data_IF_157986768575
#
_entry.id   IF_157986768575
#
_cell.length_a   1.000
_cell.length_b   1.000
_cell.length_c   1.000
_cell.angle_alpha   90.00
_cell.angle_beta   90.00
_cell.angle_gamma   90.00
#
_symmetry.space_group_name_H-M   'P 1'
#
loop_
_entity.id
_entity.type
_entity.pdbx_description
1 polymer ?
#
# COMPACT_ATOMS: atom_id res chain seq x y z
N UNK A 1 0.15 21.55 29.76
CA UNK A 1 1.58 22.03 28.83
C UNK A 1 2.25 20.20 28.55
N UNK A 2 2.39 19.79 29.93
CA UNK A 2 3.55 18.56 29.73
C UNK A 2 2.81 17.32 28.85
N UNK A 3 1.76 17.37 29.01
CA UNK A 3 0.53 15.97 27.90
C UNK A 3 1.02 16.74 26.84
N UNK A 4 0.54 18.06 26.50
CA UNK A 4 0.53 17.96 24.82
C UNK A 4 2.40 18.10 24.01
N UNK A 5 3.89 18.51 25.24
CA UNK A 5 4.65 18.11 24.60
C UNK A 5 4.88 16.55 24.87
N UNK A 6 4.43 15.60 25.57
CA UNK A 6 4.80 14.21 25.65
C UNK A 6 3.78 13.50 24.52
N UNK A 7 2.84 14.02 23.80
CA UNK A 7 2.10 13.78 22.69
C UNK A 7 2.90 14.24 21.32
N UNK A 8 3.43 15.14 21.16
CA UNK A 8 4.41 16.05 20.12
C UNK A 8 5.72 14.83 20.07
N UNK A 9 6.34 14.63 21.18
CA UNK A 9 7.31 13.58 21.06
C UNK A 9 7.14 12.16 20.63
N UNK A 10 6.00 11.31 21.24
CA UNK A 10 5.64 9.88 20.77
C UNK A 10 5.19 9.92 19.31
N UNK A 11 4.56 11.15 18.55
CA UNK A 11 4.31 11.50 17.22
C UNK A 11 5.33 11.56 16.37
N UNK A 12 6.22 11.94 17.18
CA UNK A 12 7.96 12.29 16.10
C UNK A 12 8.60 10.67 16.16
N UNK A 13 8.47 10.00 17.53
CA UNK A 13 9.44 8.52 17.69
C UNK A 13 8.38 7.89 16.74
N UNK A 14 6.71 7.29 17.10
CA UNK A 14 5.94 6.95 15.87
C UNK A 14 5.96 7.24 14.30
N UNK A 15 6.83 8.11 14.08
CA UNK A 15 6.86 8.70 12.56
C UNK A 15 8.06 7.85 12.13
N UNK A 16 9.36 7.78 13.42
CA UNK A 16 10.30 7.20 13.09
C UNK A 16 10.41 6.15 12.80
N UNK A 17 9.74 5.58 13.44
CA UNK A 17 9.37 3.98 13.38
C UNK A 17 8.77 3.41 12.43
N UNK A 18 7.45 4.33 11.90
CA UNK A 18 6.55 4.14 10.49
C UNK A 18 7.84 3.65 9.69
N UNK A 19 8.68 5.04 9.45
CA UNK A 19 9.58 4.91 7.81
C UNK A 19 10.57 3.56 7.55
N UNK A 20 10.90 3.34 9.36
CA UNK A 20 11.63 2.18 9.64
C UNK A 20 10.88 1.39 9.20
N UNK A 21 9.59 0.83 9.55
CA UNK A 21 8.86 -0.41 8.97
C UNK A 21 8.37 -0.42 7.66
N UNK A 22 8.23 0.70 7.14
CA UNK A 22 7.77 0.49 5.67
C UNK A 22 8.84 -0.09 4.83
N UNK A 23 10.10 1.08 5.17
CA UNK A 23 11.57 0.72 4.48
C UNK A 23 11.61 -0.74 4.79
N UNK A 24 11.68 -1.82 5.85
CA UNK A 24 11.48 -2.91 5.80
C UNK A 24 11.58 -4.34 4.48
N UNK A 25 9.69 -3.75 4.45
CA UNK A 25 9.69 -4.03 2.79
C UNK A 25 10.43 -4.25 1.28
N UNK A 26 11.63 -3.49 1.46
CA UNK A 26 12.78 -3.04 0.50
C UNK A 26 13.48 -4.00 0.54
N UNK A 27 13.59 -4.53 1.51
CA UNK A 27 14.88 -5.65 1.79
C UNK A 27 14.15 -6.89 1.71
N UNK A 28 13.47 -7.26 1.42
CA UNK A 28 12.88 -8.30 0.87
C UNK A 28 12.66 -9.20 -0.34
N UNK A 29 13.41 -9.82 -0.61
CA UNK A 29 13.26 -10.88 -2.06
C UNK A 29 12.76 -11.93 -1.79
N UNK A 30 12.04 -13.18 -3.12
CA UNK A 30 11.56 -14.16 -3.43
C UNK A 30 12.31 -15.06 -3.78
N UNK A 31 12.33 -16.06 -2.96
CA UNK A 31 13.02 -17.54 -3.29
C UNK A 31 12.39 -17.89 -5.19
N UNK A 32 13.84 -18.63 -5.84
CA UNK A 32 13.08 -19.15 -7.09
C UNK A 32 11.74 -20.63 -7.03
N UNK A 33 12.00 -21.14 -5.26
CA UNK A 33 10.74 -21.85 -4.97
C UNK A 33 9.55 -21.32 -4.81
N UNK A 34 9.13 -20.23 -5.41
CA UNK A 34 8.12 -19.24 -5.01
C UNK A 34 7.38 -20.04 -6.69
N UNK A 35 8.03 -19.92 -8.05
CA UNK A 35 7.54 -20.72 -8.98
C UNK A 35 6.92 -20.24 -9.36
N UNK A 36 5.50 -20.51 -9.81
CA UNK A 36 4.70 -19.65 -10.65
C UNK A 36 3.60 -19.06 -9.22
N UNK A 37 3.73 -19.14 -7.99
CA UNK A 37 3.30 -18.39 -7.18
C UNK A 37 4.41 -16.59 -6.83
N UNK A 38 4.82 -16.72 -7.81
CA UNK A 38 5.99 -15.56 -7.60
C UNK A 38 5.06 -13.86 -7.52
N UNK A 39 4.48 -14.21 -9.24
CA UNK A 39 4.06 -13.04 -8.83
C UNK A 39 2.56 -12.44 -7.95
N UNK A 40 2.24 -13.70 -7.35
CA UNK A 40 0.97 -13.61 -6.18
C UNK A 40 1.28 -13.29 -5.01
N UNK A 41 2.79 -13.99 -4.94
CA UNK A 41 3.58 -13.11 -3.43
C UNK A 41 4.04 -11.95 -3.35
N UNK A 42 4.61 -11.46 -4.82
CA UNK A 42 5.31 -10.44 -4.91
C UNK A 42 4.14 -8.81 -4.57
N UNK A 43 3.22 -9.32 -4.92
CA UNK A 43 2.10 -8.19 -4.93
C UNK A 43 0.98 -8.50 -3.91
N UNK A 44 1.24 -9.47 -3.08
CA UNK A 44 0.76 -9.62 -1.68
C UNK A 44 1.66 -8.68 -1.08
N UNK A 45 2.81 -8.70 -1.05
CA UNK A 45 3.66 -7.86 -0.38
C UNK A 45 3.60 -6.63 -0.69
N UNK A 46 3.47 -6.23 -1.61
CA UNK A 46 3.48 -4.72 -2.06
C UNK A 46 1.97 -4.63 -1.57
N UNK A 47 1.01 -5.01 -1.71
CA UNK A 47 -0.25 -4.73 -0.92
C UNK A 47 -0.11 -4.43 0.17
N UNK A 48 0.64 -5.03 1.13
CA UNK A 48 0.79 -4.95 2.56
C UNK A 48 1.40 -3.88 2.94
N UNK A 49 2.52 -3.40 1.92
CA UNK A 49 3.54 -2.42 2.06
C UNK A 49 2.44 -0.92 1.92
N UNK A 50 1.65 -0.57 0.21
CA UNK A 50 0.84 0.06 0.58
C UNK A 50 -0.05 0.66 1.18
N UNK A 51 -0.90 -0.42 1.88
CA UNK A 51 -1.37 -0.47 3.25
C UNK A 51 -1.17 0.02 4.27
N UNK A 52 0.14 -0.10 4.39
CA UNK A 52 0.69 0.24 6.09
C UNK A 52 0.99 2.05 5.42
N UNK A 53 1.61 2.28 3.92
CA UNK A 53 1.86 3.63 4.07
C UNK A 53 0.32 4.42 3.71
N UNK A 54 -0.48 4.01 3.29
CA UNK A 54 -1.57 4.42 3.33
C UNK A 54 -2.42 4.78 5.04
N UNK A 55 -2.09 4.07 5.88
CA UNK A 55 -2.28 4.27 6.91
C UNK A 55 -1.28 5.25 7.87
N UNK A 56 0.07 5.53 7.61
CA UNK A 56 0.41 6.59 7.99
C UNK A 56 0.73 7.59 7.28
N UNK A 57 0.19 7.85 6.14
CA UNK A 57 -0.22 8.78 5.49
C UNK A 57 -1.73 9.56 5.58
N UNK A 58 -2.48 9.04 6.37
CA UNK A 58 -3.30 9.70 6.39
C UNK A 58 -3.52 9.92 8.29
N UNK A 59 -2.61 9.85 8.91
CA UNK A 59 -2.00 10.31 10.11
C UNK A 59 -1.11 11.18 9.88
N UNK A 60 -0.87 11.76 8.34
CA UNK A 60 0.13 12.62 7.95
C UNK A 60 1.72 12.42 8.61
N UNK A 61 2.10 11.11 8.96
CA UNK A 61 3.38 10.97 9.30
C UNK A 61 4.31 11.37 8.26
N UNK A 62 4.04 11.76 7.22
CA UNK A 62 4.66 12.06 5.95
C UNK A 62 4.94 13.51 6.01
N UNK A 63 4.62 13.97 7.10
CA UNK A 63 5.36 16.02 7.22
C UNK A 63 6.07 15.95 8.36
N UNK A 64 7.03 16.52 8.31
CA UNK A 64 7.93 17.38 9.28
C UNK A 64 7.34 17.74 10.27
N UNK A 65 5.94 18.80 10.11
CA UNK A 65 5.66 19.49 10.75
C UNK A 65 4.75 19.41 11.58
N UNK A 66 4.90 18.41 12.42
CA UNK A 66 4.43 18.11 13.93
C UNK A 66 4.32 18.60 14.90
N UNK A 67 3.89 20.02 14.90
CA UNK A 67 3.88 21.53 15.31
C UNK A 67 2.34 21.60 15.86
N UNK A 68 1.77 21.25 16.05
CA UNK A 68 0.62 21.85 16.52
C UNK A 68 -0.10 20.65 17.57
N UNK A 69 -0.19 20.55 18.99
CA UNK A 69 -0.57 19.70 19.64
C UNK A 69 -2.30 19.66 19.43
N UNK A 70 -2.58 20.15 19.23
CA UNK A 70 -4.36 20.58 19.50
C UNK A 70 -4.95 20.02 17.97
N UNK A 71 -4.05 19.89 16.50
CA UNK A 71 -4.21 19.34 15.79
C UNK A 71 -4.15 17.74 16.06
N UNK A 72 -3.24 17.41 16.80
CA UNK A 72 -2.18 15.92 17.00
C UNK A 72 -3.22 15.00 17.70
N UNK A 73 -4.00 16.19 19.07
CA UNK A 73 -4.99 15.49 19.72
C UNK A 73 -6.21 15.02 19.46
N UNK A 74 -6.74 15.55 18.18
CA UNK A 74 -8.03 14.79 17.86
C UNK A 74 -7.64 14.04 16.57
N UNK A 75 -6.24 14.46 15.86
CA UNK A 75 -5.98 12.89 15.15
C UNK A 75 -5.56 11.36 15.97
N UNK A 76 -4.72 11.59 16.83
CA UNK A 76 -3.97 10.44 17.35
C UNK A 76 -4.89 10.01 18.75
N UNK A 77 -6.17 10.94 19.13
CA UNK A 77 -6.75 11.02 20.21
C UNK A 77 -6.18 11.29 21.20
N UNK A 78 -5.21 9.76 21.97
CA UNK A 78 -4.77 9.98 23.01
C UNK A 78 -3.74 9.73 23.29
N UNK A 79 -2.24 9.46 24.14
CA UNK A 79 -1.37 9.32 24.30
C UNK A 79 -0.80 7.77 24.14
N UNK A 80 -1.41 6.86 24.76
CA UNK A 80 -1.86 5.64 24.74
C UNK A 80 -2.13 4.89 23.33
N UNK A 81 -2.75 5.85 23.05
CA UNK A 81 -3.29 5.07 21.61
C UNK A 81 -1.91 5.40 20.47
N UNK A 82 -1.04 5.92 20.71
CA UNK A 82 0.28 6.43 20.10
C UNK A 82 1.26 5.32 20.76
N UNK A 83 2.00 5.07 21.94
CA UNK A 83 1.87 4.12 22.33
C UNK A 83 2.17 2.88 21.56
N UNK A 84 0.55 2.69 21.71
CA UNK A 84 0.06 1.48 20.82
C UNK A 84 0.74 1.28 19.79
N UNK A 85 0.37 2.10 18.68
CA UNK A 85 0.51 2.26 17.54
C UNK A 85 2.45 2.01 16.98
N UNK A 86 3.19 2.48 17.93
CA UNK A 86 4.28 2.49 18.20
C UNK A 86 4.90 0.71 18.41
N UNK A 87 4.14 0.05 19.75
CA UNK A 87 4.34 -1.59 20.17
C UNK A 87 3.69 -2.30 18.83
N UNK A 88 2.74 -1.56 18.01
CA UNK A 88 2.48 -2.57 16.81
C UNK A 88 2.89 -2.61 15.40
N UNK A 89 3.86 -1.41 15.50
CA UNK A 89 4.78 -1.43 14.66
C UNK A 89 6.30 -1.90 14.58
N UNK A 90 6.38 -2.06 15.99
CA UNK A 90 7.60 -2.59 16.31
C UNK A 90 7.38 -4.07 16.36
N UNK A 91 6.36 -4.87 16.49
CA UNK A 91 5.89 -6.24 16.49
C UNK A 91 6.06 -6.20 15.06
N UNK A 92 6.11 -5.94 13.81
CA UNK A 92 6.09 -5.59 12.55
C UNK A 92 7.39 -5.89 12.23
N UNK A 93 7.97 -4.94 12.83
CA UNK A 93 9.47 -5.23 12.83
C UNK A 93 10.11 -6.18 13.10
N UNK A 94 10.06 -7.17 13.86
CA UNK A 94 10.02 -8.10 14.68
C UNK A 94 9.72 -9.17 13.57
N UNK A 95 8.72 -8.93 13.33
CA UNK A 95 8.72 -9.92 12.51
C UNK A 95 9.28 -10.32 11.30
N UNK A 96 9.53 -8.96 10.65
CA UNK A 96 10.92 -9.11 9.68
C UNK A 96 12.27 -9.59 9.90
N UNK A 97 12.48 -9.25 11.27
CA UNK A 97 13.69 -9.59 11.83
C UNK A 97 14.04 -11.24 12.48
N UNK A 98 12.54 -11.54 12.35
CA UNK A 98 12.37 -12.96 12.83
C UNK A 98 12.63 -14.50 11.46
N UNK A 99 11.67 -13.21 10.60
CA UNK A 99 11.78 -13.75 9.11
C UNK A 99 13.32 -14.15 8.42
N UNK A 100 14.13 -13.01 8.88
CA UNK A 100 15.72 -12.89 8.12
C UNK A 100 16.30 -13.92 8.88
N UNK A 101 16.45 -13.59 10.15
CA UNK A 101 16.64 -15.01 10.90
C UNK A 101 16.39 -16.38 10.18
N UNK A 102 15.34 -16.77 9.86
CA UNK A 102 15.29 -17.78 9.58
C UNK A 102 15.92 -18.16 7.84
N UNK A 103 15.72 -17.21 6.85
CA UNK A 103 16.88 -17.24 5.84
C UNK A 103 18.08 -16.93 5.92
N UNK A 104 18.42 -16.34 6.89
CA UNK A 104 19.83 -16.53 6.99
C UNK A 104 19.80 -18.44 8.06
N UNK A 105 19.53 -18.97 8.48
CA UNK A 105 19.43 -20.10 9.05
C UNK A 105 19.52 -21.34 8.01
N UNK A 106 18.81 -20.70 6.97
CA UNK A 106 18.53 -21.54 5.76
C UNK A 106 19.74 -21.48 4.61
N UNK A 107 20.39 -20.10 4.76
CA UNK A 107 21.11 -19.85 3.97
C UNK A 107 22.35 -20.76 4.33
N UNK A 108 22.78 -21.06 5.67
CA UNK A 108 23.74 -21.31 5.83
C UNK A 108 23.92 -22.65 6.19
N UNK A 109 22.56 -23.27 5.99
CA UNK A 109 23.14 -24.69 5.89
C UNK A 109 22.61 -24.91 4.11
N UNK A 110 22.17 -24.40 3.40
CA UNK A 110 22.48 -24.99 1.84
C UNK A 110 23.64 -24.68 0.89
N UNK A 111 23.66 -26.11 0.61
CA UNK A 111 25.10 -26.24 -0.17
C UNK A 111 25.41 -24.59 -1.56
N UNK A 112 26.43 -24.40 -1.51
CA UNK A 112 26.96 -23.45 -2.41
C UNK A 112 26.60 -23.44 -3.99
N UNK A 113 26.29 -24.91 -4.36
CA UNK A 113 26.20 -25.31 -5.77
C UNK A 113 24.44 -25.47 -5.56
N UNK A 114 23.41 -25.63 -4.70
CA UNK A 114 22.58 -25.95 -5.11
C UNK A 114 21.70 -24.60 -5.35
N UNK A 115 20.73 -24.61 -6.36
CA UNK A 115 20.25 -23.61 -6.99
C UNK A 115 19.09 -23.16 -6.05
N UNK A 116 18.98 -23.68 -5.11
CA UNK A 116 17.87 -23.45 -3.31
C UNK A 116 18.17 -22.25 -3.41
N UNK A 117 19.37 -21.01 -3.39
CA UNK A 117 19.47 -19.53 -2.56
C UNK A 117 19.34 -18.65 -4.17
N UNK A 118 18.57 -19.25 -5.51
CA UNK A 118 18.53 -18.33 -6.28
C UNK A 118 17.25 -17.75 -6.16
N UNK A 119 17.24 -16.14 -6.20
CA UNK A 119 16.13 -15.71 -5.65
C UNK A 119 15.65 -15.07 -6.88
N UNK A 120 14.24 -14.19 -7.49
CA UNK A 120 13.77 -13.31 -8.21
C UNK A 120 13.85 -12.01 -7.85
N UNK A 121 13.99 -11.62 -9.32
CA UNK A 121 13.97 -10.10 -9.28
C UNK A 121 13.14 -9.85 -9.86
N UNK A 122 12.30 -8.85 -9.23
CA UNK A 122 10.81 -7.96 -9.39
C UNK A 122 11.05 -6.99 -10.72
N UNK A 123 12.40 -6.53 -10.98
CA UNK A 123 12.09 -5.88 -12.87
C UNK A 123 12.21 -6.41 -13.52
N UNK A 124 12.77 -8.17 -13.82
CA UNK A 124 13.06 -9.08 -15.32
C UNK A 124 12.16 -9.86 -14.76
N UNK A 125 11.72 -10.25 -13.83
CA UNK A 125 10.96 -11.79 -13.63
C UNK A 125 9.47 -11.84 -13.70
N UNK A 126 8.95 -11.00 -13.27
CA UNK A 126 7.38 -10.04 -13.32
C UNK A 126 7.26 -10.07 -14.86
N UNK A 127 5.85 -10.63 -15.37
CA UNK A 127 5.19 -10.63 -16.36
C UNK A 127 5.09 -8.86 -16.16
N UNK A 128 4.81 -8.06 -17.92
CA UNK A 128 4.78 -6.77 -18.14
C UNK A 128 3.85 -5.87 -17.43
N UNK A 129 2.57 -6.30 -17.14
CA UNK A 129 1.49 -6.09 -16.36
C UNK A 129 1.99 -5.75 -15.07
N UNK A 130 2.20 -7.02 -14.84
CA UNK A 130 2.69 -7.32 -13.08
C UNK A 130 3.93 -6.58 -12.37
N UNK A 131 4.94 -6.09 -13.21
CA UNK A 131 6.21 -5.45 -13.28
C UNK A 131 5.59 -4.03 -13.25
N UNK A 132 4.73 -3.58 -14.26
CA UNK A 132 4.14 -2.08 -14.01
C UNK A 132 3.44 -1.54 -12.52
N UNK A 133 2.22 -2.90 -12.43
CA UNK A 133 1.82 -2.42 -11.15
C UNK A 133 2.46 -2.70 -9.29
N UNK A 134 3.48 -3.36 -9.75
CA UNK A 134 4.68 -3.66 -8.59
C UNK A 134 5.44 -2.05 -8.50
N UNK A 135 5.83 -1.89 -9.89
CA UNK A 135 6.66 -0.34 -9.72
C UNK A 135 6.00 0.86 -9.05
N UNK A 136 4.25 0.23 -9.87
CA UNK A 136 3.29 1.89 -9.12
C UNK A 136 3.19 1.82 -7.99
N UNK A 137 2.44 0.81 -7.16
CA UNK A 137 2.65 0.34 -5.78
C UNK A 137 3.68 0.41 -4.79
N UNK A 138 4.83 0.15 -5.42
CA UNK A 138 5.89 0.95 -4.52
C UNK A 138 6.66 2.20 -4.48
N UNK A 139 6.21 2.80 -5.66
CA UNK A 139 6.33 4.24 -6.36
C UNK A 139 5.35 5.48 -4.87
N UNK A 140 4.01 4.42 -4.55
CA UNK A 140 3.02 5.47 -3.91
C UNK A 140 3.32 5.16 -2.74
N UNK A 141 3.77 3.94 -2.15
CA UNK A 141 4.60 3.71 -1.21
C UNK A 141 5.55 4.87 -0.50
N UNK A 142 6.29 4.70 -1.45
CA UNK A 142 8.00 5.57 -1.00
C UNK A 142 7.55 6.59 -0.91
N UNK A 143 6.90 7.55 -1.71
CA UNK A 143 6.14 9.56 -2.16
C UNK A 143 5.78 9.24 -0.74
N UNK A 144 5.30 8.52 0.01
CA UNK A 144 4.33 8.69 1.40
C UNK A 144 5.69 8.28 2.65
N UNK A 145 6.39 7.97 2.42
CA UNK A 145 7.63 8.22 3.54
C UNK A 145 8.01 9.91 3.51
N UNK A 146 8.35 10.00 4.74
CA UNK A 146 9.09 11.30 5.18
C UNK A 146 10.36 11.49 4.82
N UNK A 147 11.30 10.37 4.31
CA UNK A 147 12.56 10.35 4.54
C UNK A 147 13.02 10.32 2.91
N UNK A 148 14.39 10.89 2.71
CA UNK A 148 15.39 11.57 1.66
C UNK A 148 16.37 9.92 0.86
N UNK A 149 15.43 8.87 1.18
CA UNK A 149 16.44 7.59 0.63
C UNK A 149 15.93 6.26 1.25
N UNK A 150 16.14 5.56 1.15
CA UNK A 150 16.14 4.15 1.51
C UNK A 150 17.57 3.48 2.59
N UNK A 151 17.94 3.68 3.45
CA UNK A 151 18.95 3.25 3.77
C UNK A 151 19.43 1.79 3.43
N UNK A 152 20.64 1.77 3.15
CA UNK A 152 21.94 0.75 2.77
C UNK A 152 21.61 -0.49 4.14
N UNK A 153 20.50 -1.27 3.46
CA UNK A 153 20.40 -2.84 4.45
C UNK A 153 20.73 -3.63 3.60
N UNK A 154 21.32 -4.60 4.02
CA UNK A 154 21.34 -6.34 3.30
C UNK A 154 20.22 -6.52 3.01
N UNK A 155 19.65 -6.88 1.26
CA UNK A 155 18.42 -7.75 1.24
C UNK A 155 18.79 -8.90 1.22
N UNK A 156 17.67 -9.60 2.01
CA UNK A 156 17.53 -11.20 2.14
C UNK A 156 16.37 -11.82 1.71
N UNK A 157 15.98 -13.31 1.39
CA UNK A 157 15.02 -13.68 0.69
C UNK A 157 13.74 -14.52 1.92
N UNK A 158 13.41 -14.66 0.96
CA UNK A 158 12.14 -16.04 2.14
C UNK A 158 12.08 -16.88 0.86
N UNK A 159 12.56 -18.10 0.99
CA UNK A 159 12.78 -19.08 0.56
C UNK A 159 11.56 -19.76 0.26
N UNK A 160 10.80 -20.01 1.24
CA UNK A 160 9.49 -20.52 1.38
C UNK A 160 8.25 -20.22 1.59
N UNK A 161 7.33 -20.66 0.94
CA UNK A 161 6.35 -20.34 1.10
C UNK A 161 5.10 -20.06 2.44
N UNK A 162 5.62 -21.34 2.84
CA UNK A 162 4.90 -20.91 4.32
C UNK A 162 5.44 -20.18 4.93
N UNK A 163 6.54 -19.55 5.14
CA UNK A 163 7.01 -18.65 5.45
C UNK A 163 6.23 -17.55 5.62
N UNK A 164 6.09 -16.96 3.93
CA UNK A 164 5.99 -15.65 3.60
C UNK A 164 4.49 -15.70 4.28
N UNK A 165 3.73 -16.70 3.58
CA UNK A 165 2.29 -16.41 3.94
C UNK A 165 2.05 -15.81 5.69
N UNK A 166 2.82 -16.83 6.36
CA UNK A 166 2.70 -16.69 7.86
C UNK A 166 3.22 -15.24 7.73
N UNK A 167 4.52 -14.62 7.49
CA UNK A 167 4.97 -13.31 7.86
C UNK A 167 3.72 -12.17 7.25
N UNK A 168 3.31 -12.72 5.79
CA UNK A 168 2.26 -11.62 5.18
C UNK A 168 0.99 -11.69 6.45
N UNK A 169 0.55 -12.83 6.77
CA UNK A 169 -0.98 -12.76 7.72
C UNK A 169 -0.88 -12.34 8.54
N UNK A 170 0.32 -12.29 9.48
CA UNK A 170 0.76 -11.71 10.68
C UNK A 170 0.84 -10.56 10.63
N UNK A 171 1.69 -9.82 9.72
CA UNK A 171 1.49 -8.00 9.26
C UNK A 171 -0.09 -7.86 8.96
N UNK A 172 -0.65 -8.34 8.10
CA UNK A 172 -2.18 -7.34 8.10
C UNK A 172 -3.01 -8.16 9.02
N UNK A 173 -2.72 -8.85 9.71
CA UNK A 173 -3.48 -8.26 11.58
C UNK A 173 -3.19 -6.99 12.14
N UNK A 174 -1.45 -7.13 12.46
CA UNK A 174 -0.88 -5.89 12.90
C UNK A 174 -1.43 -4.49 12.53
N UNK A 175 -1.75 -4.18 10.96
CA UNK A 175 -1.98 -3.39 10.14
C UNK A 175 -3.67 -2.93 10.78
N UNK A 176 -4.26 -4.38 10.51
CA UNK A 176 -6.23 -4.14 10.73
C UNK A 176 -5.93 -3.32 12.34
N UNK A 177 -5.30 -4.03 13.20
CA UNK A 177 -4.84 -3.25 14.55
C UNK A 177 -4.50 -2.17 14.31
N UNK A 178 -3.63 -1.46 13.89
CA UNK A 178 -3.35 -0.28 13.38
C UNK A 178 -4.51 0.75 13.07
N UNK A 179 -5.17 0.52 12.14
CA UNK A 179 -5.86 0.96 11.57
C UNK A 179 -7.32 0.72 12.47
N UNK A 180 -7.31 -0.07 13.16
CA UNK A 180 -8.88 -0.21 14.16
C UNK A 180 -8.22 0.69 15.36
N UNK A 181 -6.98 1.18 15.80
CA UNK A 181 -6.73 2.37 16.84
C UNK A 181 -7.00 3.88 16.06
N UNK A 182 -7.26 4.16 15.04
CA UNK A 182 -7.93 5.18 14.48
C UNK A 182 -8.72 5.44 14.20
N UNK A 183 -10.00 5.42 14.25
CA UNK A 183 -11.52 5.00 13.41
C UNK A 183 -11.30 6.72 12.71
N UNK A 184 -11.16 7.71 13.40
CA UNK A 184 -11.06 9.05 12.55
C UNK A 184 -10.33 9.15 11.37
N UNK A 185 -9.12 8.15 11.06
CA UNK A 185 -8.77 8.11 9.61
C UNK A 185 -9.52 7.52 9.05
N UNK A 186 -10.35 6.53 8.96
CA UNK A 186 -10.96 5.84 7.69
C UNK A 186 -11.79 6.53 6.70
N UNK A 187 -12.16 7.96 6.57
CA UNK A 187 -12.64 8.32 5.57
C UNK A 187 -10.88 9.04 4.65
N UNK A 188 -10.08 9.51 5.21
CA UNK A 188 -8.94 9.86 4.66
C UNK A 188 -8.08 8.27 3.68
N UNK A 189 -8.26 7.49 4.73
CA UNK A 189 -7.64 6.15 3.69
C UNK A 189 -8.78 5.75 3.26
N UNK A 190 -10.03 6.06 3.08
CA UNK A 190 -10.86 5.92 1.80
C UNK A 190 -10.37 6.58 0.55
N UNK A 191 -10.62 8.12 0.82
CA UNK A 191 -10.28 8.64 -0.26
C UNK A 191 -8.80 8.34 -0.90
N UNK A 192 -7.55 7.51 0.01
CA UNK A 192 -6.20 7.33 -0.59
C UNK A 192 -6.36 6.82 -1.55
N UNK A 193 -7.61 5.54 -1.44
CA UNK A 193 -7.26 4.03 -1.70
C UNK A 193 -8.33 4.59 -3.34
N UNK A 194 -8.78 5.57 -3.19
CA UNK A 194 -9.81 6.21 -4.85
C UNK A 194 -8.50 6.81 -5.26
N UNK A 195 -7.57 7.26 -4.85
CA UNK A 195 -6.46 8.17 -5.39
C UNK A 195 -5.28 6.98 -6.09
N UNK A 196 -5.10 6.05 -4.94
CA UNK A 196 -4.53 4.91 -5.79
C UNK A 196 -5.02 3.85 -6.45
N UNK A 197 -6.02 3.61 -6.91
CA UNK A 197 -7.09 2.72 -7.99
C UNK A 197 -6.65 4.36 -8.89
N UNK A 198 -6.68 5.21 -8.85
CA UNK A 198 -6.74 5.68 -10.33
C UNK A 198 -5.16 6.00 -10.49
N UNK A 199 -4.24 5.98 -9.87
CA UNK A 199 -3.00 6.46 -10.14
C UNK A 199 -2.25 4.59 -11.02
N UNK A 200 -2.83 3.73 -10.26
CA UNK A 200 -2.57 2.43 -10.48
C UNK A 200 -3.27 1.91 -12.03
N UNK A 201 -4.22 2.16 -12.01
CA UNK A 201 -5.17 2.51 -13.39
C UNK A 201 -5.71 0.98 -13.81
N UNK A 202 -6.17 0.98 -15.09
CA UNK A 202 -6.89 -0.44 -15.32
C UNK A 202 -5.63 -1.26 -16.63
N UNK A 203 -4.96 -2.18 -15.26
CA UNK A 203 -3.77 -2.84 -15.69
C UNK A 203 -4.43 -4.24 -16.06
N UNK A 204 -4.33 -4.94 -16.63
CA UNK A 204 -4.53 -6.54 -16.43
C UNK A 204 -3.86 -7.38 -15.26
N UNK A 205 -3.36 -6.41 -14.04
CA UNK A 205 -2.83 -6.61 -13.33
C UNK A 205 -3.98 -6.71 -12.00
N UNK A 206 -4.64 -5.74 -12.38
CA UNK A 206 -5.93 -5.14 -11.83
C UNK A 206 -7.16 -6.01 -10.54
N UNK A 207 -7.45 -6.97 -11.31
CA UNK A 207 -8.22 -7.89 -11.56
C UNK A 207 -7.15 -9.28 -9.78
N UNK A 208 -6.38 -9.60 -10.26
CA UNK A 208 -5.53 -9.95 -9.46
C UNK A 208 -4.98 -9.64 -8.00
N UNK A 209 -4.87 -8.03 -8.09
CA UNK A 209 -4.73 -7.16 -7.39
C UNK A 209 -5.83 -6.88 -6.50
N UNK A 210 -7.34 -6.85 -7.27
CA UNK A 210 -8.32 -7.18 -6.43
C UNK A 210 -8.73 -8.63 -4.95
N UNK A 211 -8.33 -9.79 -5.89
CA UNK A 211 -8.56 -10.71 -5.16
C UNK A 211 -7.15 -11.19 -4.36
N UNK A 212 -6.08 -10.40 -4.51
CA UNK A 212 -5.30 -10.09 -3.25
C UNK A 212 -6.08 -9.19 -2.19
N UNK A 213 -6.21 -7.80 -2.41
CA UNK A 213 -6.97 -6.93 -1.35
C UNK A 213 -8.54 -7.46 -0.87
N UNK A 214 -8.92 -8.07 -1.59
CA UNK A 214 -10.15 -9.08 -0.75
C UNK A 214 -9.89 -9.62 0.96
N UNK A 215 -8.57 -10.62 1.13
CA UNK A 215 -7.71 -10.73 2.16
C UNK A 215 -7.41 -10.13 2.86
N UNK A 216 -6.88 -8.96 2.15
CA UNK A 216 -5.33 -8.29 3.15
C UNK A 216 -5.84 -6.85 3.29
N UNK A 217 -6.80 -6.25 2.44
CA UNK A 217 -7.07 -4.96 1.90
C UNK A 217 -8.45 -4.25 1.72
N UNK A 218 -9.35 -4.34 2.70
CA UNK A 218 -10.92 -4.63 1.85
C UNK A 218 -11.16 -3.15 1.48
N UNK A 219 -9.94 -2.10 1.99
CA UNK A 219 -10.81 -0.69 1.14
C UNK A 219 -10.38 -0.45 -0.03
N UNK A 220 -9.19 -0.77 -0.19
CA UNK A 220 -8.64 -1.35 -1.62
C UNK A 220 -9.45 -1.70 -2.53
N UNK A 221 -9.91 -3.25 -2.08
CA UNK A 221 -10.82 -3.93 -2.73
C UNK A 221 -12.17 -3.35 -3.06
N UNK A 222 -12.44 -2.57 -2.22
CA UNK A 222 -13.71 -1.77 -2.67
C UNK A 222 -13.77 -0.46 -3.06
N UNK A 223 -12.44 0.20 -3.50
CA UNK A 223 -12.24 1.34 -4.33
C UNK A 223 -11.68 0.69 -5.40
N UNK A 224 -11.34 -0.78 -5.74
CA UNK A 224 -10.98 -1.19 -7.34
C UNK A 224 -12.80 -1.66 -7.63
N UNK A 225 -13.50 -2.09 -7.24
CA UNK A 225 -14.64 -2.59 -7.38
C UNK A 225 -15.40 -0.86 -7.84
N UNK A 226 -15.78 -0.45 -6.91
CA UNK A 226 -16.17 0.59 -7.35
C UNK A 226 -15.73 1.63 -8.74
N UNK A 227 -14.26 1.28 -8.67
CA UNK A 227 -13.61 1.80 -10.17
C UNK A 227 -14.39 1.09 -11.43
N UNK A 228 -13.84 -0.12 -11.22
CA UNK A 228 -14.32 -0.89 -12.69
C UNK A 228 -16.01 -1.05 -12.69
N UNK A 229 -16.74 -0.96 -11.67
CA UNK A 229 -18.13 -1.03 -11.83
C UNK A 229 -18.98 0.57 -12.22
N UNK A 230 -18.25 1.86 -12.19
CA UNK A 230 -18.08 2.83 -12.64
C UNK A 230 -17.61 3.13 -14.02
N UNK A 231 -16.57 2.52 -14.25
CA UNK A 231 -15.94 1.99 -15.62
C UNK A 231 -17.09 1.42 -16.91
N UNK A 232 -17.99 0.03 -16.20
CA UNK A 232 -18.91 0.35 -17.09
C UNK A 232 -20.10 0.65 -16.79
N UNK A 233 -20.27 1.84 -15.98
CA UNK A 233 -21.33 2.43 -16.21
C UNK A 233 -20.85 4.06 -16.71
N UNK A 234 -20.07 3.54 -18.04
CA UNK A 234 -19.96 4.88 -19.46
C UNK A 234 -21.57 5.58 -19.05
N UNK A 235 -21.52 6.73 -18.68
CA UNK A 235 -22.71 7.79 -18.29
C UNK A 235 -22.69 8.33 -20.33
N UNK A 236 -23.05 7.72 -20.94
CA UNK A 236 -23.31 8.63 -22.22
C UNK A 236 -24.69 9.21 -22.24
N UNK A 237 -24.95 10.23 -21.54
CA UNK A 237 -25.45 11.26 -22.34
C UNK A 237 -25.90 11.50 -23.92
N UNK A 238 -26.77 10.70 -24.17
CA UNK A 238 -27.19 10.62 -25.52
C UNK A 238 -28.74 11.97 -25.29
N UNK A 239 -28.54 12.63 -26.10
CA UNK A 239 -29.99 13.46 -26.76
C UNK A 239 -29.91 13.44 -28.56
N UNK A 240 -31.07 12.49 -28.31
CA UNK A 240 -31.41 11.90 -29.66
C UNK A 240 -33.14 12.59 -30.07
N UNK A 241 -33.32 13.03 -31.47
CA UNK A 241 -34.12 13.64 -31.95
C UNK A 241 -34.13 14.37 -32.92
N UNK A 242 -35.13 14.63 -33.85
CA UNK A 242 -35.07 15.50 -35.13
C UNK A 242 -35.62 17.35 -34.53
N UNK A 243 -34.48 17.83 -34.31
CA UNK A 243 -35.41 19.31 -34.07
C UNK A 243 -34.43 19.47 -32.37
N UNK A 244 -33.66 19.12 -32.29
CA UNK A 244 -32.90 19.33 -30.68
C UNK A 244 -31.81 20.45 -31.25
N UNK A 245 -32.69 21.47 -29.69
CA UNK A 245 -31.99 22.43 -30.30
C UNK A 245 -31.78 23.39 -28.55
N UNK A 246 -30.85 23.80 -28.05
CA UNK A 246 -30.35 24.02 -26.78
C UNK A 246 -29.48 24.10 -26.60
N UNK A 247 -28.83 25.08 -25.19
CA UNK A 247 -27.56 25.02 -24.39
C UNK A 247 -27.38 23.91 -23.17
N UNK A 248 -26.55 23.61 -23.45
CA UNK A 248 -26.10 22.32 -22.09
C UNK A 248 -24.71 22.67 -21.54
N UNK A 249 -24.96 23.02 -20.69
CA UNK A 249 -23.85 23.60 -18.94
C UNK A 249 -23.98 22.28 -18.38
N UNK A 250 -22.34 21.54 -18.33
CA UNK A 250 -22.20 19.67 -17.87
C UNK A 250 -21.21 20.75 -16.81
N UNK A 251 -21.31 20.03 -15.46
CA UNK A 251 -19.89 20.19 -14.53
C UNK A 251 -19.72 18.84 -13.91
N UNK A 252 -18.37 18.68 -14.52
CA UNK A 252 -17.59 17.54 -14.65
C UNK A 252 -16.33 17.50 -13.57
N UNK A 253 -16.49 16.42 -12.70
CA UNK A 253 -15.15 16.92 -11.77
C UNK A 253 -14.45 15.32 -11.94
N UNK A 254 -13.05 15.50 -12.06
CA UNK A 254 -12.10 14.25 -12.59
C UNK A 254 -11.58 14.54 -13.74
N UNK A 255 -10.68 13.05 -14.21
CA UNK A 255 -10.46 13.03 -15.58
C UNK A 255 -11.33 12.75 -16.43
N UNK A 256 -11.64 13.60 -17.72
CA UNK A 256 -12.59 13.30 -18.66
C UNK A 256 -11.77 12.94 -19.72
N UNK A 257 -11.98 11.66 -20.67
CA UNK A 257 -11.30 10.45 -21.18
C UNK A 257 -12.44 10.80 -22.63
N UNK A 258 -12.08 10.80 -23.76
CA UNK A 258 -13.27 10.19 -24.86
C UNK A 258 -14.19 10.98 -25.52
N UNK A 259 -13.80 12.19 -25.32
CA UNK A 259 -15.48 12.97 -25.77
C UNK A 259 -15.29 12.92 -27.35
N UNK A 260 -16.20 12.39 -28.05
CA UNK A 260 -16.86 12.70 -29.37
C UNK A 260 -18.04 13.20 -29.96
N UNK A 261 -17.45 13.94 -30.35
CA UNK A 261 -18.95 14.77 -31.65
C UNK A 261 -18.79 14.01 -32.31
N UNK A 262 -20.27 13.57 -32.55
CA UNK A 262 -20.86 13.08 -33.88
C UNK A 262 -20.85 14.19 -34.97
N UNK A 263 -19.81 13.52 -35.88
CA UNK A 263 -20.28 14.44 -37.34
C UNK A 263 -21.79 14.67 -38.07
N UNK A 264 -22.51 15.67 -37.51
CA UNK A 264 -23.51 15.50 -38.89
C UNK A 264 -23.32 15.28 -40.29
N UNK A 265 -24.37 14.63 -40.62
CA UNK A 265 -24.05 14.26 -41.86
C UNK A 265 -24.91 15.36 -43.18
#
# INVERSE_FOLDING_TARGET
MAEAAGLVVGVVALAGLFNNTVECFEFVQLGRAFGKDFQTSQLKLDNARLRLSRWGKSLSLDNDNVRDAVSLGGRFGSKANVKHAETLLGQIVELFAEAEGVSNKYRSRAEPQDGSLVVYDPQTDLEPAMAKLHEKMRQLAIERQNWSGVRQKAKWALYQEKQFRRLIEDITELVDSLVDLFPATQQSQRELCEIEVSAIGHSKGISLLKEIAAAQDKLLEQAITRATDSADRSHHIVFSGSGNTGLQIGHSSGTMSSFTFGKGG
#
